data_IF_693136915191
#
_entry.id   IF_693136915191
#
_cell.length_a   1.000
_cell.length_b   1.000
_cell.length_c   1.000
_cell.angle_alpha   90.00
_cell.angle_beta   90.00
_cell.angle_gamma   90.00
#
_symmetry.space_group_name_H-M   'P 1'
#
loop_
_entity.id
_entity.type
_entity.pdbx_description
1 polymer ?
#
# COMPACT_ATOMS: atom_id res chain seq x y z
N UNK A 1 26.33 0.05 -17.53
CA UNK A 1 25.55 0.12 -16.28
C UNK A 1 24.99 -1.53 -16.47
N UNK A 2 25.03 -2.48 -15.39
CA UNK A 2 24.69 -3.26 -15.11
C UNK A 2 23.03 -3.09 -15.06
N UNK A 3 21.85 -3.26 -15.62
CA UNK A 3 20.84 -3.22 -15.74
C UNK A 3 20.27 -4.11 -14.22
N UNK A 4 19.78 -3.12 -12.66
CA UNK A 4 19.18 -3.66 -11.86
C UNK A 4 17.89 -4.75 -11.72
N UNK A 5 18.09 -5.72 -11.42
CA UNK A 5 16.60 -6.83 -11.27
C UNK A 5 16.18 -7.48 -10.13
N UNK A 6 15.86 -8.24 -10.28
CA UNK A 6 15.16 -8.68 -8.66
C UNK A 6 16.06 -9.95 -7.84
N UNK A 7 17.33 -10.22 -9.24
CA UNK A 7 18.48 -11.02 -8.45
C UNK A 7 19.12 -10.05 -7.58
N UNK A 8 19.40 -8.83 -7.75
CA UNK A 8 20.08 -7.69 -6.60
C UNK A 8 19.13 -7.63 -5.54
N UNK A 9 18.24 -8.01 -4.86
CA UNK A 9 17.04 -7.45 -3.75
C UNK A 9 18.47 -8.38 -2.50
N UNK A 10 18.72 -8.16 -1.67
CA UNK A 10 19.25 -8.73 -0.83
C UNK A 10 18.46 -9.98 -0.05
N UNK A 11 18.80 -10.30 0.72
CA UNK A 11 18.18 -11.42 1.85
C UNK A 11 17.25 -10.82 2.33
N UNK A 12 16.11 -10.56 2.99
CA UNK A 12 14.98 -10.09 3.76
C UNK A 12 14.73 -10.76 4.22
N UNK A 13 15.05 -12.01 4.76
CA UNK A 13 15.02 -12.83 6.28
C UNK A 13 14.93 -11.95 7.37
N UNK A 14 13.42 -12.34 8.23
CA UNK A 14 13.09 -11.47 9.79
C UNK A 14 12.69 -9.78 9.12
N UNK A 15 12.49 -9.67 8.26
CA UNK A 15 11.82 -8.75 7.72
C UNK A 15 10.32 -8.66 7.43
N UNK A 16 9.64 -7.91 7.77
CA UNK A 16 8.13 -7.75 7.63
C UNK A 16 7.69 -6.31 6.87
N UNK A 17 7.29 -6.97 5.14
CA UNK A 17 6.67 -5.86 4.18
C UNK A 17 5.38 -5.65 4.16
N UNK A 18 4.87 -4.59 4.59
CA UNK A 18 3.29 -4.47 4.25
C UNK A 18 3.02 -3.45 3.17
N UNK A 19 2.25 -3.98 1.89
CA UNK A 19 2.51 -3.68 0.66
C UNK A 19 0.78 -3.52 0.72
N UNK A 20 0.62 -2.66 -0.09
CA UNK A 20 -1.31 -2.13 -0.23
C UNK A 20 -1.49 -2.80 -1.84
N UNK A 21 -2.57 -3.28 -1.83
CA UNK A 21 -3.36 -3.24 -3.69
C UNK A 21 -2.28 -4.32 -4.09
N UNK A 22 -1.45 -5.63 -3.36
CA UNK A 22 -0.67 -6.18 -3.70
C UNK A 22 -1.16 -7.49 -4.18
N UNK A 23 -2.63 -7.56 -4.85
CA UNK A 23 -3.23 -8.94 -4.92
C UNK A 23 -3.15 -8.82 -7.04
N UNK A 24 -2.48 -7.68 -7.61
CA UNK A 24 -2.79 -7.32 -8.60
C UNK A 24 -1.24 -6.76 -9.05
N UNK A 25 -0.97 -6.57 -10.34
CA UNK A 25 -0.18 -5.56 -11.01
C UNK A 25 1.43 -5.83 -10.52
N UNK A 26 1.88 -4.59 -10.18
CA UNK A 26 3.04 -3.89 -9.23
C UNK A 26 3.54 -4.09 -8.39
N UNK A 27 2.15 -4.47 -7.04
CA UNK A 27 2.12 -4.88 -5.79
C UNK A 27 2.26 -5.87 -5.36
N UNK A 28 1.40 -6.88 -6.62
CA UNK A 28 1.88 -8.37 -6.38
C UNK A 28 3.09 -8.87 -6.98
N UNK A 29 3.75 -7.97 -7.92
CA UNK A 29 5.28 -8.94 -8.39
C UNK A 29 6.44 -8.29 -7.37
N UNK A 30 5.73 -7.08 -6.63
CA UNK A 30 6.53 -6.53 -5.71
C UNK A 30 6.34 -7.78 -4.79
N UNK A 31 4.94 -8.05 -3.85
CA UNK A 31 5.22 -9.17 -2.35
C UNK A 31 5.74 -10.36 -3.34
N UNK A 32 5.20 -10.98 -4.11
CA UNK A 32 6.04 -12.01 -5.17
C UNK A 32 7.97 -12.01 -4.72
N UNK A 33 8.50 -10.94 -4.88
CA UNK A 33 9.85 -10.60 -5.06
C UNK A 33 10.47 -10.48 -3.85
N UNK A 34 9.83 -10.22 -2.64
CA UNK A 34 10.12 -10.26 -1.28
C UNK A 34 9.86 -11.00 -0.51
N UNK A 35 8.69 -11.63 -0.89
CA UNK A 35 8.83 -12.79 0.30
C UNK A 35 9.56 -13.73 -0.63
N UNK A 36 10.01 -13.94 -2.02
CA UNK A 36 10.94 -14.91 -2.20
C UNK A 36 12.45 -14.95 -1.98
N UNK A 37 12.33 -13.91 -1.31
CA UNK A 37 14.01 -13.26 -0.78
C UNK A 37 13.57 -13.30 0.63
N UNK A 38 12.95 -14.08 0.86
CA UNK A 38 12.74 -14.50 3.17
C UNK A 38 11.96 -13.60 3.73
N UNK A 39 11.75 -12.16 3.34
CA UNK A 39 10.41 -11.61 3.70
C UNK A 39 9.11 -11.93 4.34
N UNK A 40 9.09 -12.10 5.71
CA UNK A 40 6.75 -11.82 5.85
C UNK A 40 6.62 -10.88 5.39
N UNK A 41 5.28 -11.23 4.16
CA UNK A 41 4.96 -10.28 3.68
C UNK A 41 3.37 -10.17 3.84
N UNK A 42 3.07 -9.15 4.43
CA UNK A 42 1.43 -8.59 4.40
C UNK A 42 1.03 -8.05 3.06
N UNK A 43 -0.24 -8.26 2.44
CA UNK A 43 -0.54 -7.43 1.03
C UNK A 43 -1.83 -7.46 1.81
N UNK A 44 -2.34 -6.26 1.80
CA UNK A 44 -3.09 -5.83 2.56
C UNK A 44 -4.17 -4.64 1.14
N UNK A 45 -5.10 -5.58 1.40
CA UNK A 45 -6.78 -5.44 -0.40
C UNK A 45 -7.31 -5.69 0.73
N UNK A 46 -8.60 -4.75 -0.02
CA UNK A 46 -9.84 -4.86 0.04
C UNK A 46 -10.75 -6.12 -0.10
N UNK A 47 -10.49 -6.51 -1.39
CA UNK A 47 -11.37 -8.03 -1.13
C UNK A 47 -10.34 -9.43 -1.22
N UNK A 48 -10.30 -9.96 0.29
CA UNK A 48 -9.41 -10.85 0.88
C UNK A 48 -9.72 -11.96 0.29
N UNK A 49 -10.50 -12.53 -0.70
CA UNK A 49 -10.80 -13.75 -1.36
C UNK A 49 -9.47 -13.71 -2.49
N UNK A 50 -9.77 -12.42 -3.05
CA UNK A 50 -8.39 -12.02 -4.11
C UNK A 50 -7.43 -11.97 -3.88
N UNK A 51 -7.55 -11.46 -2.76
CA UNK A 51 -5.84 -11.54 -1.83
C UNK A 51 -5.59 -13.06 -1.96
N UNK A 52 -6.24 -13.91 -1.10
CA UNK A 52 -5.73 -15.23 -0.72
C UNK A 52 -5.67 -15.69 -2.44
N UNK A 53 -6.28 -15.55 -3.11
CA UNK A 53 -5.72 -16.73 -4.52
C UNK A 53 -4.56 -15.57 -5.18
N UNK A 54 -3.82 -14.40 -4.88
CA UNK A 54 -2.87 -13.92 -5.27
C UNK A 54 -2.02 -14.36 -4.13
N UNK A 55 -2.02 -14.73 -2.92
CA UNK A 55 -0.95 -15.25 -2.34
C UNK A 55 -0.42 -16.58 -2.60
N UNK A 56 -1.19 -17.42 -2.65
CA UNK A 56 -1.25 -19.02 -3.39
C UNK A 56 -0.39 -19.10 -4.17
N UNK A 57 -0.07 -18.25 -5.20
CA UNK A 57 0.68 -17.98 -6.37
C UNK A 57 1.94 -17.65 -6.01
N UNK A 58 2.20 -16.94 -4.47
CA UNK A 58 3.59 -16.83 -3.80
C UNK A 58 4.75 -17.68 -3.47
N UNK A 59 5.47 -17.51 -3.47
CA UNK A 59 6.48 -18.74 -2.70
C UNK A 59 6.97 -17.59 -1.39
N UNK A 60 7.17 -18.45 -0.43
CA UNK A 60 7.27 -17.82 0.95
C UNK A 60 6.58 -17.64 1.75
N UNK A 61 6.83 -16.84 2.90
CA UNK A 61 5.82 -16.42 3.84
C UNK A 61 5.12 -15.31 3.71
N UNK A 62 3.16 -15.50 3.01
CA UNK A 62 2.54 -14.28 2.57
C UNK A 62 1.20 -14.21 3.44
N UNK A 63 0.74 -13.64 3.92
CA UNK A 63 -0.66 -13.26 4.74
C UNK A 63 -1.35 -12.13 4.07
N UNK A 64 -2.17 -11.96 4.34
CA UNK A 64 -3.67 -11.42 3.96
C UNK A 64 -4.74 -10.36 4.84
N UNK A 65 -3.81 -9.20 4.85
CA UNK A 65 -4.35 -8.04 5.62
C UNK A 65 -5.90 -7.67 4.67
N UNK A 66 -7.31 -7.55 5.25
CA UNK A 66 -8.15 -6.51 4.45
C UNK A 66 -7.98 -5.06 5.20
N UNK A 67 -7.92 -4.38 4.04
CA UNK A 67 -7.72 -3.01 4.01
C UNK A 67 -8.64 -2.51 2.86
N UNK A 68 -9.43 -1.38 3.24
CA UNK A 68 -10.26 -0.51 2.53
C UNK A 68 -9.85 0.74 2.84
N UNK A 69 -8.99 1.13 1.65
CA UNK A 69 -8.27 3.10 1.76
C UNK A 69 -9.80 3.47 1.58
N UNK A 70 -10.91 3.31 0.96
CA UNK A 70 -11.94 3.87 1.12
C UNK A 70 -12.90 4.46 2.35
N UNK A 71 -12.07 3.74 3.59
CA UNK A 71 -12.84 3.83 4.51
C UNK A 71 -11.90 3.85 5.35
N UNK A 72 -11.93 4.90 6.57
CA UNK A 72 -11.28 5.52 7.69
C UNK A 72 -11.52 4.80 8.75
N UNK A 73 -12.21 3.83 8.93
CA UNK A 73 -12.61 2.94 10.08
C UNK A 73 -12.06 1.79 9.25
N UNK A 74 -11.99 1.13 8.45
CA UNK A 74 -10.83 0.08 7.81
C UNK A 74 -9.65 0.28 7.99
N UNK A 75 -9.53 1.44 7.74
CA UNK A 75 -7.56 1.62 8.02
C UNK A 75 -7.42 1.42 9.45
N UNK A 76 -8.20 2.10 10.30
CA UNK A 76 -7.80 1.91 11.71
C UNK A 76 -7.70 0.22 12.04
N UNK A 77 -8.73 -0.57 11.57
CA UNK A 77 -9.00 -1.61 11.62
C UNK A 77 -7.81 -2.81 11.30
N UNK A 78 -7.10 -2.59 10.11
CA UNK A 78 -6.22 -2.80 9.51
C UNK A 78 -4.84 -2.57 10.21
N UNK A 79 -4.42 -1.07 10.84
CA UNK A 79 -3.29 -0.58 11.32
C UNK A 79 -3.32 -1.26 13.11
N UNK A 80 -3.96 -1.30 13.30
CA UNK A 80 -4.17 -2.66 14.77
C UNK A 80 -4.17 -3.87 14.55
N UNK A 81 -4.40 -4.26 13.13
CA UNK A 81 -4.47 -5.78 13.40
C UNK A 81 -3.26 -5.89 12.68
N UNK A 82 -2.48 -5.19 12.08
CA UNK A 82 -1.33 -4.89 11.60
C UNK A 82 -0.07 -4.61 12.95
N UNK A 83 -0.16 -4.10 13.82
CA UNK A 83 0.54 -3.39 15.11
C UNK A 83 0.63 -4.46 15.62
N UNK A 84 -0.59 -5.56 16.11
CA UNK A 84 -0.84 -6.92 17.19
C UNK A 84 -0.20 -7.70 16.29
N UNK A 85 -0.03 -8.27 15.48
CA UNK A 85 0.21 -9.24 14.25
C UNK A 85 1.66 -9.15 13.89
N UNK A 86 2.65 -7.98 14.28
CA UNK A 86 3.88 -7.67 13.95
C UNK A 86 4.71 -7.12 14.89
N UNK A 87 5.81 -7.68 15.35
CA UNK A 87 6.46 -6.78 16.52
C UNK A 87 7.13 -5.26 15.71
N UNK A 88 7.37 -5.79 14.32
CA UNK A 88 8.20 -4.45 13.63
C UNK A 88 7.99 -4.39 12.59
N UNK A 89 7.66 -3.26 11.55
CA UNK A 89 7.64 -3.49 10.01
C UNK A 89 8.87 -2.74 9.20
N UNK A 90 9.40 -3.06 8.81
CA UNK A 90 10.16 -2.93 7.85
C UNK A 90 9.80 -2.22 6.80
N UNK A 91 8.86 -2.33 6.33
CA UNK A 91 8.85 -1.62 4.92
C UNK A 91 7.42 -1.58 4.24
N UNK A 92 6.84 -0.62 4.54
CA UNK A 92 5.54 -0.06 4.08
C UNK A 92 5.49 0.34 2.80
N UNK A 93 4.85 -0.61 1.79
CA UNK A 93 4.68 0.11 0.60
C UNK A 93 3.42 0.69 0.14
N UNK A 94 3.24 1.72 0.45
CA UNK A 94 1.69 2.52 0.18
C UNK A 94 2.16 2.23 -2.29
N UNK A 95 1.36 1.32 -2.22
CA UNK A 95 1.33 1.21 -4.04
C UNK A 95 -0.15 0.96 -4.32
N UNK A 96 -1.34 0.64 -3.46
CA UNK A 96 -2.85 0.36 -4.30
C UNK A 96 -3.35 1.57 -4.67
N UNK A 97 -4.04 1.87 -5.83
CA UNK A 97 -4.53 3.04 -6.07
C UNK A 97 -5.71 3.35 -7.37
N UNK A 98 -6.26 3.61 -7.49
CA UNK A 98 -7.37 3.65 -8.88
C UNK A 98 -6.88 5.00 -9.23
N UNK A 99 -7.64 5.30 -10.85
CA UNK A 99 -7.12 5.94 -11.94
C UNK A 99 -8.39 6.46 -12.51
N UNK A 100 -8.65 7.48 -13.43
CA UNK A 100 -9.73 7.44 -14.15
C UNK A 100 -11.21 6.85 -13.82
N UNK A 101 -11.22 7.00 -12.63
CA UNK A 101 -12.90 6.44 -12.08
C UNK A 101 -13.98 7.42 -12.30
N UNK A 102 -15.16 6.69 -12.06
CA UNK A 102 -16.01 8.19 -12.96
C UNK A 102 -16.01 8.45 -11.14
N UNK A 103 -16.86 10.50 -11.37
CA UNK A 103 -16.99 10.91 -9.92
C UNK A 103 -17.30 10.02 -8.87
N UNK A 104 -16.97 9.95 -7.58
CA UNK A 104 -17.44 9.36 -6.34
C UNK A 104 -16.87 9.66 -5.37
N UNK A 105 -17.42 9.37 -3.99
CA UNK A 105 -16.71 9.50 -2.69
C UNK A 105 -16.04 8.30 -2.03
N UNK A 106 -15.18 8.24 -1.15
CA UNK A 106 -14.82 7.29 -0.01
C UNK A 106 -15.95 7.26 0.57
N UNK A 107 -16.30 6.38 1.57
CA UNK A 107 -16.95 6.27 2.81
C UNK A 107 -16.95 7.36 3.90
N UNK A 108 -15.91 8.12 3.65
CA UNK A 108 -16.13 8.96 4.76
C UNK A 108 -16.17 10.83 3.86
N UNK A 109 -16.33 10.37 2.72
CA UNK A 109 -17.04 12.14 1.74
C UNK A 109 -15.38 12.10 1.31
N UNK A 110 -14.39 11.99 1.06
CA UNK A 110 -13.60 12.35 0.30
C UNK A 110 -13.17 12.51 -0.85
N UNK A 111 -13.24 12.70 -2.25
CA UNK A 111 -13.23 12.84 -3.27
C UNK A 111 -12.64 11.20 -3.82
N UNK A 112 -12.97 10.47 -4.58
CA UNK A 112 -12.26 8.89 -4.91
C UNK A 112 -10.99 8.56 -4.83
N UNK A 113 -10.41 9.41 -5.70
CA UNK A 113 -9.20 9.08 -5.95
C UNK A 113 -8.36 9.84 -5.10
N UNK A 114 -8.25 11.45 -4.91
CA UNK A 114 -7.36 12.12 -3.47
C UNK A 114 -7.89 10.86 -2.54
N UNK A 115 -9.00 10.50 -1.93
CA UNK A 115 -9.35 10.00 -0.85
C UNK A 115 -8.49 8.46 -0.61
N UNK A 116 -8.58 7.90 -1.88
CA UNK A 116 -8.33 6.05 -1.59
C UNK A 116 -6.76 6.67 -2.09
N UNK A 117 -6.11 7.36 -3.01
CA UNK A 117 -4.23 7.39 -3.48
C UNK A 117 -3.73 8.27 -2.43
N UNK A 118 -4.17 9.05 -1.78
CA UNK A 118 -3.23 9.65 -0.94
C UNK A 118 -4.30 9.71 0.71
N UNK A 119 -5.36 10.37 0.75
CA UNK A 119 -5.37 10.17 2.36
C UNK A 119 -5.59 8.55 3.09
N UNK A 120 -5.95 7.95 2.33
CA UNK A 120 -6.08 6.37 2.58
C UNK A 120 -4.94 6.03 3.67
N UNK A 121 -3.81 6.68 2.37
CA UNK A 121 -2.37 6.09 2.70
C UNK A 121 -1.91 6.78 3.73
N UNK A 122 -2.17 7.71 3.83
CA UNK A 122 -1.77 9.31 4.53
C UNK A 122 -2.07 8.41 6.28
N UNK A 123 -3.28 8.57 6.14
CA UNK A 123 -3.97 7.59 7.28
C UNK A 123 -3.61 6.32 8.33
N UNK A 124 -3.34 5.25 7.19
CA UNK A 124 -2.92 3.98 7.29
C UNK A 124 -0.66 4.83 7.77
N UNK A 125 -0.06 5.46 7.04
CA UNK A 125 0.80 5.69 7.55
C UNK A 125 1.24 6.42 9.02
N UNK A 126 0.90 7.01 8.84
CA UNK A 126 0.53 7.99 10.33
C UNK A 126 -0.19 6.97 11.28
N UNK A 127 -0.68 5.74 11.45
CA UNK A 127 -1.11 4.97 12.07
C UNK A 127 -0.10 3.77 12.54
N UNK A 128 0.79 3.71 11.46
CA UNK A 128 1.33 2.87 11.85
C UNK A 128 3.14 3.09 11.77
N UNK A 129 3.21 4.60 12.13
CA UNK A 129 4.64 5.25 12.33
C UNK A 129 5.41 4.29 13.30
N UNK A 130 4.52 4.27 14.81
CA UNK A 130 5.57 4.16 15.85
C UNK A 130 6.10 2.53 15.52
N UNK A 131 5.54 1.59 14.76
CA UNK A 131 5.84 0.31 14.26
C UNK A 131 7.11 0.50 13.50
N UNK A 132 7.54 1.63 12.83
CA UNK A 132 8.44 1.64 11.94
C UNK A 132 9.25 2.51 12.08
N UNK A 133 9.47 3.92 12.57
CA UNK A 133 10.43 4.45 12.94
C UNK A 133 11.49 4.07 13.67
N UNK A 134 11.43 3.30 14.86
CA UNK A 134 12.56 2.66 15.40
C UNK A 134 13.43 1.24 15.26
N UNK A 135 12.31 1.09 13.57
CA UNK A 135 13.50 -0.03 13.48
C UNK A 135 14.93 0.33 12.37
N UNK A 136 15.35 -0.19 12.41
CA UNK A 136 16.77 -0.19 11.49
C UNK A 136 16.87 -0.07 10.24
N UNK A 137 17.00 0.39 9.52
CA UNK A 137 16.98 0.30 8.26
C UNK A 137 15.57 0.32 7.21
N UNK A 138 14.56 0.47 8.05
CA UNK A 138 13.42 0.25 7.79
C UNK A 138 12.58 1.89 6.24
N UNK A 139 11.66 1.36 5.51
CA UNK A 139 11.38 2.35 4.30
C UNK A 139 9.89 2.39 4.39
N UNK A 140 9.74 3.67 3.93
CA UNK A 140 8.18 3.83 3.60
C UNK A 140 8.28 4.07 2.33
N UNK A 141 7.78 3.62 1.34
CA UNK A 141 7.94 3.49 -0.20
C UNK A 141 6.20 4.04 -0.81
N UNK A 142 6.40 5.50 -1.58
CA UNK A 142 4.70 5.62 -1.81
C UNK A 142 5.13 5.36 -4.27
N UNK A 143 4.17 4.61 -4.25
CA UNK A 143 4.29 4.21 -5.52
C UNK A 143 3.33 5.85 -6.01
N UNK A 144 3.99 6.60 -7.04
CA UNK A 144 4.06 7.45 -7.85
C UNK A 144 3.69 7.20 -9.37
N UNK A 145 3.23 8.07 -10.29
CA UNK A 145 2.91 7.89 -11.54
C UNK A 145 3.38 9.21 -12.70
N UNK A 146 3.83 8.43 -13.54
CA UNK A 146 4.01 9.68 -14.67
C UNK A 146 2.89 10.93 -14.56
N UNK A 147 1.94 10.73 -14.41
CA UNK A 147 0.20 11.11 -14.31
C UNK A 147 0.08 12.47 -14.01
N UNK A 148 2.02 12.90 -12.57
CA UNK A 148 2.03 14.05 -11.82
C UNK A 148 2.48 14.69 -12.90
N UNK A 149 3.37 14.60 -13.73
CA UNK A 149 3.78 15.45 -15.12
C UNK A 149 2.61 15.89 -16.15
N UNK A 150 1.70 15.47 -16.66
CA UNK A 150 0.61 15.43 -17.28
C UNK A 150 -0.71 16.58 -16.27
N UNK A 151 -0.63 16.67 -15.12
CA UNK A 151 -1.73 17.77 -14.62
C UNK A 151 -1.05 19.11 -14.25
N UNK A 152 -1.88 19.76 -13.94
CA UNK A 152 -1.59 21.28 -13.60
C UNK A 152 -1.34 21.10 -12.55
N UNK A 153 -1.79 22.43 -11.67
CA UNK A 153 -1.33 22.50 -9.75
C UNK A 153 -2.46 21.96 -9.11
N UNK A 154 -1.56 21.70 -7.67
CA UNK A 154 -2.92 21.01 -6.68
C UNK A 154 -3.67 22.37 -6.78
N UNK A 155 -5.08 21.74 -6.45
CA UNK A 155 -6.49 23.37 -6.83
C UNK A 155 -6.58 22.79 -5.10
N UNK A 156 -5.87 23.67 -3.94
CA UNK A 156 -6.04 23.52 -2.53
C UNK A 156 -7.35 23.95 -2.08
N UNK A 157 -8.14 24.82 -2.57
CA UNK A 157 -9.24 26.00 -3.39
C UNK A 157 -10.20 24.95 -3.13
N UNK A 158 -10.28 23.38 -3.82
CA UNK A 158 -11.18 22.28 -4.64
C UNK A 158 -10.74 21.30 -4.49
N UNK A 159 -10.00 20.44 -3.35
CA UNK A 159 -9.73 19.19 -3.39
C UNK A 159 -10.39 17.98 -3.71
N UNK A 160 -11.70 18.16 -3.41
CA UNK A 160 -12.58 17.18 -3.65
C UNK A 160 -13.83 17.41 -5.18
N UNK A 161 -12.80 18.46 -5.87
CA UNK A 161 -13.36 18.86 -7.32
C UNK A 161 -14.99 18.65 -7.75
N UNK A 162 -15.56 19.83 -6.25
CA UNK A 162 -16.69 19.77 -6.13
C UNK A 162 -17.29 20.91 -7.20
N UNK A 163 -16.79 21.49 -8.42
CA UNK A 163 -16.87 22.46 -9.29
C UNK A 163 -16.47 21.93 -10.76
N UNK A 164 -15.55 20.89 -11.19
CA UNK A 164 -15.58 20.17 -11.72
C UNK A 164 -14.81 19.08 -12.25
N UNK A 165 -15.01 17.83 -12.58
CA UNK A 165 -14.92 16.68 -12.77
C UNK A 165 -13.86 16.11 -14.30
#
# INVERSE_FOLDING_TARGET
MTTWTTAHIPDQTDRTAVITGANTGLGFETAKALAAKGAHVVIAVRDTGKGKQAAAQMSGDVTVQELDLTSLASIREAAEALRTGNDTIDLLINNAGVMTTPKGTTKDGFELQFGTNHLGHFALTGLLLDAILDVPGSRIVTVSSNGHKMGGAIHFDDLQWERSY
#
